data_IF_515569771625
#
_entry.id   IF_515569771625
#
_cell.length_a   1.000
_cell.length_b   1.000
_cell.length_c   1.000
_cell.angle_alpha   90.00
_cell.angle_beta   90.00
_cell.angle_gamma   90.00
#
_symmetry.space_group_name_H-M   'P 1'
#
loop_
_entity.id
_entity.type
_entity.pdbx_description
1 polymer ?
#
# COMPACT_ATOMS: atom_id res chain seq x y z
N UNK A 1 11.64 32.13 4.79
CA UNK A 1 11.65 30.91 5.36
C UNK A 1 10.51 29.66 4.20
N UNK A 2 11.32 28.94 3.58
CA UNK A 2 10.61 28.46 3.08
C UNK A 2 9.83 26.86 3.80
N UNK A 3 8.17 27.36 3.18
CA UNK A 3 7.38 25.92 3.80
C UNK A 3 6.86 25.36 3.20
N UNK A 4 7.51 23.61 3.24
CA UNK A 4 7.15 22.87 2.24
C UNK A 4 6.16 22.10 2.20
N UNK A 5 5.24 22.13 0.94
CA UNK A 5 3.53 21.22 1.05
C UNK A 5 3.69 20.13 1.34
N UNK A 6 5.03 19.18 2.11
CA UNK A 6 4.84 18.07 2.08
C UNK A 6 6.31 17.83 2.56
N UNK A 7 6.44 17.14 3.98
CA UNK A 7 8.29 17.55 4.46
C UNK A 7 8.30 15.77 4.90
N UNK A 8 8.88 15.07 4.27
CA UNK A 8 8.81 13.51 4.49
C UNK A 8 9.95 13.39 5.23
N UNK A 9 11.42 14.27 5.12
CA UNK A 9 12.44 13.81 5.99
C UNK A 9 12.11 14.30 7.38
N UNK A 10 11.18 15.52 7.56
CA UNK A 10 10.57 15.51 9.14
C UNK A 10 9.73 14.25 9.74
N UNK A 11 8.78 14.01 8.95
CA UNK A 11 7.93 12.60 9.52
C UNK A 11 9.02 11.53 9.82
N UNK A 12 9.93 10.74 9.00
CA UNK A 12 11.01 10.09 8.49
C UNK A 12 11.83 10.40 10.43
N UNK A 13 12.39 11.72 10.60
CA UNK A 13 13.17 11.68 11.85
C UNK A 13 12.23 11.47 12.99
N UNK A 14 11.23 11.60 12.80
CA UNK A 14 10.14 11.26 13.98
C UNK A 14 10.07 9.65 14.67
N UNK A 15 10.24 9.13 13.28
CA UNK A 15 10.50 7.05 13.46
C UNK A 15 11.43 6.86 13.09
N UNK A 16 12.67 7.25 13.11
CA UNK A 16 13.64 6.77 12.46
C UNK A 16 14.35 5.34 12.56
N UNK A 17 14.56 5.04 14.14
CA UNK A 17 14.80 4.18 14.94
C UNK A 17 13.99 2.75 14.69
N UNK A 18 12.67 3.42 14.49
CA UNK A 18 11.91 2.48 13.65
C UNK A 18 12.25 1.46 12.36
N UNK A 19 12.65 2.50 11.70
CA UNK A 19 12.11 2.50 10.19
C UNK A 19 13.84 1.40 10.37
N UNK A 20 14.79 2.23 10.69
CA UNK A 20 16.05 1.57 10.46
C UNK A 20 16.20 -0.12 10.99
N UNK A 21 15.43 0.08 12.15
CA UNK A 21 15.31 -1.58 12.82
C UNK A 21 14.67 -2.54 11.81
N UNK A 22 13.73 -2.18 11.10
CA UNK A 22 12.53 -2.68 10.15
C UNK A 22 13.57 -3.17 9.40
N UNK A 23 13.87 -2.06 8.69
CA UNK A 23 14.69 -2.16 6.89
C UNK A 23 15.96 -3.28 7.46
N UNK A 24 16.34 -2.76 8.43
CA UNK A 24 17.84 -3.70 8.62
C UNK A 24 17.63 -5.33 9.21
N UNK A 25 16.55 -5.39 9.91
CA UNK A 25 15.81 -6.97 9.98
C UNK A 25 15.69 -7.01 8.67
N UNK A 26 15.12 -7.14 7.98
CA UNK A 26 14.41 -7.77 6.67
C UNK A 26 15.81 -7.81 6.01
N UNK A 27 16.92 -7.20 5.94
CA UNK A 27 18.00 -7.09 5.00
C UNK A 27 18.60 -8.56 5.44
N UNK A 28 18.38 -8.45 7.07
CA UNK A 28 19.43 -10.08 7.42
C UNK A 28 18.54 -10.70 7.41
N UNK A 29 17.39 -11.05 6.93
CA UNK A 29 16.28 -11.97 7.03
C UNK A 29 16.60 -13.03 5.35
N UNK A 30 16.94 -12.15 4.74
CA UNK A 30 16.77 -12.24 3.13
C UNK A 30 15.82 -12.71 2.60
N UNK A 31 14.67 -12.49 3.33
CA UNK A 31 12.85 -12.56 2.73
C UNK A 31 12.61 -11.33 2.11
N UNK A 32 12.84 -11.23 0.49
CA UNK A 32 12.50 -9.62 0.37
C UNK A 32 11.40 -9.67 -0.39
N UNK A 33 10.34 -10.81 -0.77
CA UNK A 33 9.18 -10.79 -1.81
C UNK A 33 8.26 -11.91 -0.95
N UNK A 34 7.21 -11.16 -0.31
CA UNK A 34 5.89 -12.50 0.22
C UNK A 34 6.55 -12.29 1.30
N UNK A 35 7.63 -12.31 2.44
CA UNK A 35 7.77 -12.06 3.25
C UNK A 35 6.65 -12.08 4.89
N UNK A 36 7.36 -12.15 5.90
CA UNK A 36 6.32 -12.46 7.35
C UNK A 36 5.94 -10.79 7.06
N UNK A 37 6.49 -9.80 7.29
CA UNK A 37 6.35 -8.18 7.30
C UNK A 37 5.08 -8.06 6.48
N UNK A 38 4.95 -8.46 5.54
CA UNK A 38 3.91 -8.69 4.11
C UNK A 38 2.78 -9.21 4.68
N UNK A 39 2.90 -10.35 5.24
CA UNK A 39 1.52 -11.05 5.93
C UNK A 39 1.20 -10.08 6.89
N UNK A 40 1.72 -9.56 7.98
CA UNK A 40 1.54 -8.97 9.30
C UNK A 40 0.98 -7.75 8.68
N UNK A 41 1.82 -6.86 7.86
CA UNK A 41 1.19 -5.67 7.60
C UNK A 41 -0.13 -5.90 6.63
N UNK A 42 -0.46 -6.87 6.04
CA UNK A 42 -1.94 -7.27 5.64
C UNK A 42 -3.01 -7.53 6.34
N UNK A 43 -2.64 -8.19 8.00
CA UNK A 43 -3.54 -8.33 8.94
C UNK A 43 -3.67 -7.12 9.34
N UNK A 44 -2.82 -6.48 10.28
CA UNK A 44 -2.59 -4.91 10.13
C UNK A 44 -3.44 -3.57 9.90
N UNK A 45 -3.46 -4.04 8.57
CA UNK A 45 -4.69 -3.29 7.40
C UNK A 45 -6.14 -3.83 7.17
N UNK A 46 -6.07 -4.77 7.03
CA UNK A 46 -7.61 -5.61 7.35
C UNK A 46 -8.15 -5.62 8.89
N UNK A 47 -7.25 -5.69 10.16
CA UNK A 47 -7.84 -5.18 11.13
C UNK A 47 -8.37 -3.59 11.48
N UNK A 48 -7.19 -2.79 10.57
CA UNK A 48 -7.30 -1.15 11.01
C UNK A 48 -8.42 -0.70 10.16
N UNK A 49 -9.29 -1.39 8.69
CA UNK A 49 -9.92 -1.35 7.89
C UNK A 49 -11.61 -2.21 8.49
N UNK A 50 -11.19 -2.61 9.30
CA UNK A 50 -12.55 -3.32 9.71
C UNK A 50 -13.29 -4.39 8.84
N UNK A 51 -12.01 -5.10 7.56
CA UNK A 51 -12.57 -6.52 6.63
C UNK A 51 -11.81 -7.58 6.96
N UNK A 52 -12.39 -8.18 6.72
CA UNK A 52 -12.10 -10.21 6.68
C UNK A 52 -10.52 -10.44 6.17
N UNK A 53 -10.00 -9.23 4.85
CA UNK A 53 -8.68 -9.73 4.26
C UNK A 53 -8.49 -8.42 3.97
N UNK A 54 -7.03 -7.98 3.68
CA UNK A 54 -6.12 -6.85 2.95
C UNK A 54 -5.30 -7.69 2.47
N UNK A 55 -4.96 -7.28 0.62
CA UNK A 55 -3.86 -7.93 -0.02
C UNK A 55 -2.86 -6.98 -0.53
N UNK A 56 -1.70 -7.29 -0.15
CA UNK A 56 -0.61 -5.88 -0.60
C UNK A 56 -0.64 -6.89 -1.98
N UNK A 57 -0.46 -5.53 -2.72
CA UNK A 57 -0.20 -5.22 -4.18
C UNK A 57 0.69 -3.95 -4.55
N UNK A 58 1.18 -4.18 -5.63
CA UNK A 58 2.65 -3.17 -6.08
C UNK A 58 2.13 -1.56 -5.82
N UNK A 59 1.05 -1.16 -6.45
CA UNK A 59 0.53 0.10 -6.51
C UNK A 59 -1.56 0.60 -6.59
N UNK A 60 -1.84 1.75 -6.36
CA UNK A 60 -3.29 2.08 -6.15
C UNK A 60 -3.84 1.49 -7.64
N UNK A 61 -3.43 1.63 -8.47
CA UNK A 61 -3.67 1.44 -10.32
C UNK A 61 -3.91 0.03 -9.91
N UNK A 62 -2.78 -1.09 -9.23
CA UNK A 62 -2.89 -2.43 -9.79
C UNK A 62 -4.05 -3.02 -8.63
N UNK A 63 -3.94 -2.35 -7.34
CA UNK A 63 -5.72 -2.71 -6.26
C UNK A 63 -6.90 -2.80 -7.25
N UNK A 64 -6.73 -1.24 -8.17
CA UNK A 64 -7.65 -1.02 -9.07
C UNK A 64 -8.34 -2.12 -9.97
N UNK A 65 -7.62 -2.30 -10.66
CA UNK A 65 -7.35 -3.14 -11.99
C UNK A 65 -7.32 -4.71 -11.38
N UNK A 66 -6.60 -5.22 -10.55
CA UNK A 66 -6.82 -6.31 -10.04
C UNK A 66 -8.45 -6.77 -9.19
N UNK A 67 -8.72 -5.76 -8.51
CA UNK A 67 -10.21 -5.55 -7.98
C UNK A 67 -11.16 -6.23 -9.49
N UNK A 68 -11.21 -5.45 -10.16
CA UNK A 68 -12.20 -5.42 -11.49
C UNK A 68 -12.12 -6.59 -12.01
N UNK A 69 -10.55 -7.29 -12.03
CA UNK A 69 -10.44 -8.50 -12.83
C UNK A 69 -11.09 -9.34 -12.12
N UNK A 70 -10.85 -9.48 -10.76
CA UNK A 70 -11.30 -10.49 -9.61
C UNK A 70 -12.83 -10.71 -9.84
N UNK A 71 -13.74 -9.42 -10.16
CA UNK A 71 -14.93 -9.37 -10.27
C UNK A 71 -15.12 -9.93 -11.86
N UNK A 72 -14.59 -10.30 -12.56
CA UNK A 72 -14.54 -10.60 -14.04
C UNK A 72 -14.99 -9.96 -15.11
N UNK A 73 -14.60 -8.42 -14.55
CA UNK A 73 -15.40 -7.07 -15.31
C UNK A 73 -14.14 -6.99 -16.39
N UNK A 74 -14.44 -6.69 -17.47
CA UNK A 74 -14.01 -6.93 -18.76
C UNK A 74 -14.63 -6.24 -20.03
N UNK A 75 -13.89 -7.15 -21.61
CA UNK A 75 -14.62 -6.28 -23.00
C UNK A 75 -16.28 -6.22 -22.75
N UNK A 76 -16.79 -5.15 -22.93
CA UNK A 76 -18.29 -5.12 -23.19
C UNK A 76 -18.78 -4.58 -21.79
N UNK A 77 -18.28 -4.52 -20.58
CA UNK A 77 -18.53 -3.86 -19.42
C UNK A 77 -18.15 -2.17 -19.18
N UNK A 78 -19.27 -1.60 -18.65
CA UNK A 78 -19.03 -0.42 -17.96
C UNK A 78 -18.77 -0.18 -16.74
N UNK A 79 -17.83 0.62 -16.05
CA UNK A 79 -16.99 0.96 -14.76
C UNK A 79 -17.67 2.49 -14.79
N UNK A 80 -18.79 2.78 -13.87
CA UNK A 80 -18.91 3.84 -13.31
C UNK A 80 -17.74 4.38 -12.18
N UNK A 81 -17.61 6.20 -13.09
CA UNK A 81 -16.67 6.45 -12.23
C UNK A 81 -16.92 8.02 -12.12
N UNK A 82 -15.94 8.75 -11.47
CA UNK A 82 -16.10 10.48 -11.03
C UNK A 82 -15.38 11.26 -12.35
N UNK A 83 -16.14 12.07 -12.69
CA UNK A 83 -15.54 13.30 -13.95
C UNK A 83 -14.19 13.89 -13.07
N UNK A 84 -13.89 14.06 -11.79
CA UNK A 84 -13.02 14.57 -11.34
C UNK A 84 -12.62 13.62 -10.10
N UNK A 85 -11.51 13.05 -10.67
CA UNK A 85 -10.42 11.93 -9.81
C UNK A 85 -8.86 12.21 -10.29
N UNK A 86 -8.07 11.71 -9.58
CA UNK A 86 -6.74 10.99 -10.09
C UNK A 86 -7.34 10.16 -11.53
N UNK A 87 -5.92 9.96 -12.55
CA UNK A 87 -5.74 9.23 -13.95
C UNK A 87 -5.50 7.94 -13.12
N UNK A 88 -6.08 7.13 -13.05
CA UNK A 88 -6.71 5.57 -12.42
C UNK A 88 -6.92 4.46 -13.70
#
# INVERSE_FOLDING_TARGET
MEVKLLDLRAQYETIKDEINNAVISTIESGNYILGPEVKKLEKDIADYCGVKNAIGVASGTDALLLTLRAYGIGEGDEVITTPFTFFA
#
